data_IF_436085433545
#
_entry.id   IF_436085433545
#
_cell.length_a   1.000
_cell.length_b   1.000
_cell.length_c   1.000
_cell.angle_alpha   90.00
_cell.angle_beta   90.00
_cell.angle_gamma   90.00
#
_symmetry.space_group_name_H-M   'P 1'
#
loop_
_entity.id
_entity.type
_entity.pdbx_description
1 polymer ?
#
# COMPACT_ATOMS: atom_id res chain seq x y z
N UNK A 1 -17.24 23.44 14.57
CA UNK A 1 -16.68 22.32 13.61
C UNK A 1 -16.85 21.06 14.39
N UNK A 2 -17.87 19.96 13.29
CA UNK A 2 -16.99 18.65 14.28
C UNK A 2 -16.29 18.00 13.82
N UNK A 3 -15.55 17.99 14.29
CA UNK A 3 -14.11 16.79 14.82
C UNK A 3 -14.25 15.59 14.11
N UNK A 4 -13.73 15.16 13.45
CA UNK A 4 -13.40 13.38 12.93
C UNK A 4 -12.89 12.79 14.04
N UNK A 5 -13.41 11.85 14.08
CA UNK A 5 -12.37 11.12 14.89
C UNK A 5 -11.59 9.70 13.87
N UNK A 6 -10.34 9.75 14.26
CA UNK A 6 -9.40 9.37 13.39
C UNK A 6 -9.45 7.84 13.41
N UNK A 7 -10.24 7.02 14.24
CA UNK A 7 -10.63 6.08 14.09
C UNK A 7 -11.89 5.65 13.08
N UNK A 8 -12.01 6.72 12.73
CA UNK A 8 -12.93 6.56 11.52
C UNK A 8 -12.68 6.44 10.30
N UNK A 9 -11.24 6.98 10.46
CA UNK A 9 -9.98 6.78 8.89
C UNK A 9 -9.90 5.72 8.71
N UNK A 10 -9.72 5.27 7.41
CA UNK A 10 -9.02 4.36 6.42
C UNK A 10 -8.67 5.06 5.58
N UNK A 11 -7.16 5.11 5.29
CA UNK A 11 -6.41 5.33 3.98
C UNK A 11 -6.28 4.37 2.90
N UNK A 12 -6.48 4.42 1.72
CA UNK A 12 -5.93 3.52 0.87
C UNK A 12 -5.05 4.18 -0.18
N UNK A 13 -4.14 3.18 -0.21
CA UNK A 13 -3.14 4.23 -1.68
C UNK A 13 -2.64 2.28 -2.27
N UNK A 14 -1.60 2.71 -3.00
CA UNK A 14 -0.74 1.90 -4.19
C UNK A 14 0.42 1.54 -3.90
N UNK A 15 1.18 0.54 -3.45
CA UNK A 15 2.85 0.23 -3.72
C UNK A 15 2.87 0.04 -4.48
N UNK A 16 3.92 -0.14 -5.58
CA UNK A 16 4.82 -0.61 -6.92
C UNK A 16 6.30 -1.56 -5.75
N UNK A 17 6.38 -2.74 -6.08
CA UNK A 17 7.74 -3.40 -5.43
C UNK A 17 7.83 -4.33 -6.38
N UNK A 18 9.06 -4.56 -6.35
CA UNK A 18 10.08 -5.75 -7.31
C UNK A 18 10.82 -6.39 -6.83
N UNK A 19 11.31 -7.73 -7.73
CA UNK A 19 12.67 -8.59 -7.07
C UNK A 19 14.18 -7.87 -7.53
N UNK A 20 14.17 -6.67 -7.49
CA UNK A 20 15.34 -5.99 -7.76
C UNK A 20 15.62 -5.11 -6.33
N UNK A 21 14.56 -5.21 -5.68
CA UNK A 21 14.46 -4.37 -4.32
C UNK A 21 15.78 -4.83 -3.76
N UNK A 22 16.60 -3.85 -2.93
CA UNK A 22 17.55 -3.89 -2.04
C UNK A 22 18.41 -2.91 -1.31
N UNK A 23 19.09 -2.91 0.32
CA UNK A 23 19.33 -2.37 0.73
C UNK A 23 19.89 -0.98 0.05
N UNK A 24 19.82 0.66 0.54
CA UNK A 24 20.03 1.64 -0.19
C UNK A 24 21.58 2.09 0.98
N UNK A 25 21.76 1.17 2.07
CA UNK A 25 22.44 1.50 2.66
C UNK A 25 23.61 0.50 3.33
N UNK A 26 24.86 0.32 3.37
CA UNK A 26 25.32 -0.65 3.72
C UNK A 26 26.54 -0.10 4.30
N UNK A 27 27.06 -1.21 5.52
CA UNK A 27 28.19 -1.04 6.63
C UNK A 27 29.66 -1.31 6.00
N UNK A 28 30.69 -0.95 5.92
CA UNK A 28 31.88 -1.74 5.57
C UNK A 28 32.79 -1.52 6.57
N UNK A 29 34.44 -2.01 6.84
CA UNK A 29 34.84 -2.14 7.91
C UNK A 29 35.59 -0.31 7.35
N UNK A 30 36.46 0.09 8.15
CA UNK A 30 36.70 1.72 7.23
C UNK A 30 38.15 0.92 6.55
N UNK A 31 37.92 1.51 5.36
CA UNK A 31 38.62 1.65 4.08
C UNK A 31 38.53 0.43 3.12
N UNK A 32 37.47 -0.13 3.61
CA UNK A 32 36.36 -1.28 2.52
C UNK A 32 35.30 -0.87 2.02
N UNK A 33 34.74 -0.78 1.06
CA UNK A 33 33.22 -0.54 0.13
C UNK A 33 32.35 -1.81 0.46
N UNK A 34 31.23 -1.18 0.66
CA UNK A 34 30.03 -2.11 1.01
C UNK A 34 30.05 -2.59 -0.66
N UNK A 35 29.81 -3.99 -1.15
CA UNK A 35 29.50 -4.56 -1.38
C UNK A 35 28.72 -5.54 -1.75
N UNK A 36 27.42 -5.60 -3.16
CA UNK A 36 26.02 -6.65 -2.95
C UNK A 36 25.95 -6.48 -4.82
N UNK A 37 25.01 -7.76 -4.61
CA UNK A 37 24.73 -8.29 -5.95
C UNK A 37 23.17 -8.41 -6.03
N UNK A 38 22.55 -7.11 -7.25
CA UNK A 38 21.44 -7.36 -7.91
C UNK A 38 21.17 -7.19 -8.80
N UNK A 39 20.18 -7.97 -9.22
CA UNK A 39 19.27 -8.04 -10.39
C UNK A 39 19.75 -6.78 -11.22
N UNK A 40 20.36 -6.89 -12.66
CA UNK A 40 20.64 -6.07 -13.40
C UNK A 40 18.62 -5.53 -13.78
N UNK A 41 17.89 -6.63 -14.48
CA UNK A 41 16.54 -6.17 -14.73
C UNK A 41 15.88 -6.31 -13.85
N UNK A 42 14.65 -5.09 -13.18
CA UNK A 42 13.90 -4.94 -12.27
C UNK A 42 12.82 -6.12 -12.40
N UNK A 43 12.62 -6.97 -13.15
CA UNK A 43 11.30 -7.59 -13.21
C UNK A 43 10.16 -7.08 -13.45
N UNK A 44 9.02 -7.92 -13.69
CA UNK A 44 7.58 -7.36 -13.71
C UNK A 44 7.30 -6.80 -12.05
N UNK A 45 6.57 -5.65 -12.10
CA UNK A 45 6.71 -5.20 -10.83
C UNK A 45 4.71 -5.67 -10.08
N UNK A 46 5.60 -5.84 -8.90
CA UNK A 46 4.53 -6.45 -7.57
C UNK A 46 3.76 -4.97 -7.19
N UNK A 47 2.45 -4.64 -7.23
CA UNK A 47 1.37 -3.30 -6.55
C UNK A 47 1.25 -4.50 -5.63
N UNK A 48 1.27 -3.85 -4.39
CA UNK A 48 0.29 -3.84 -3.42
C UNK A 48 -0.55 -2.72 -3.41
N UNK A 49 -1.92 -2.86 -3.17
CA UNK A 49 -2.92 -2.44 -2.73
C UNK A 49 -3.55 -2.50 -1.10
N UNK A 50 -3.52 -1.79 -0.18
CA UNK A 50 -3.50 -1.39 0.87
C UNK A 50 -4.26 -0.61 1.77
N UNK A 51 -4.80 -1.12 2.84
CA UNK A 51 -6.10 -0.17 3.63
C UNK A 51 -5.25 0.31 4.83
N UNK A 52 -5.25 1.20 5.69
CA UNK A 52 -4.33 1.88 6.84
C UNK A 52 -5.22 2.88 7.43
N UNK A 53 -5.70 1.66 9.14
CA UNK A 53 -6.57 2.70 9.68
C UNK A 53 -6.21 2.80 10.79
N UNK A 54 -6.16 3.45 11.79
CA UNK A 54 -5.43 3.88 13.63
C UNK A 54 -5.57 2.53 13.97
N UNK A 55 -5.79 1.30 13.54
CA UNK A 55 -5.42 0.10 14.33
C UNK A 55 -4.17 -0.88 13.41
N UNK A 56 -3.95 -0.36 12.22
CA UNK A 56 -2.86 -0.89 11.49
C UNK A 56 -3.49 -0.94 10.16
N UNK A 57 -2.98 -2.43 9.70
CA UNK A 57 -3.22 -2.36 7.66
C UNK A 57 -4.48 -3.09 8.13
N UNK A 58 -5.57 -3.09 7.82
CA UNK A 58 -7.19 -3.34 7.77
C UNK A 58 -7.23 -4.22 6.13
N UNK A 59 -6.39 -4.57 5.21
CA UNK A 59 -6.62 -5.01 4.35
C UNK A 59 -5.26 -4.85 3.51
N UNK A 60 -5.32 -5.83 2.67
CA UNK A 60 -4.02 -5.97 1.59
C UNK A 60 -4.31 -6.77 0.31
N UNK A 61 -4.09 -6.40 -0.98
CA UNK A 61 -4.00 -7.23 -1.68
C UNK A 61 -2.80 -6.95 -3.17
N UNK A 62 -2.21 -7.60 -3.59
CA UNK A 62 -0.79 -8.21 -4.12
C UNK A 62 -1.41 -8.19 -5.97
N UNK A 63 -0.92 -7.37 -6.79
CA UNK A 63 -1.09 -7.63 -8.08
C UNK A 63 0.41 -7.51 -9.08
N UNK A 64 0.31 -8.05 -10.00
CA UNK A 64 0.94 -7.87 -10.97
C UNK A 64 0.51 -7.48 -12.40
N UNK A 65 1.96 -6.34 -11.99
CA UNK A 65 1.73 -4.82 -12.88
C UNK A 65 1.07 -3.79 -12.13
N UNK A 66 0.98 -2.77 -12.48
CA UNK A 66 -0.20 -1.54 -12.40
C UNK A 66 -1.81 -1.81 -12.25
N UNK A 67 -2.11 -1.19 -11.28
CA UNK A 67 -3.28 -0.56 -10.78
C UNK A 67 -4.09 0.24 -11.64
N UNK A 68 -5.39 -0.71 -12.43
CA UNK A 68 -6.20 0.15 -12.67
C UNK A 68 -7.67 0.01 -12.74
N UNK A 69 -8.24 0.70 -13.39
CA UNK A 69 -10.06 0.96 -12.70
C UNK A 69 -10.59 -0.52 -12.31
N UNK A 70 -10.62 -1.59 -12.88
CA UNK A 70 -10.46 -2.64 -12.80
C UNK A 70 -10.22 -3.53 -12.06
N UNK A 71 -9.22 -3.40 -11.63
CA UNK A 71 -8.14 -4.32 -10.28
C UNK A 71 -8.46 -3.24 -9.04
N UNK A 72 -8.37 -2.13 -9.37
CA UNK A 72 -9.01 -0.99 -7.88
C UNK A 72 -9.91 -1.78 -7.23
N UNK A 73 -11.27 -1.85 -8.58
CA UNK A 73 -12.52 -2.38 -8.04
C UNK A 73 -12.56 -3.36 -7.66
N UNK A 74 -12.05 -4.66 -8.12
CA UNK A 74 -11.67 -5.88 -7.21
C UNK A 74 -10.86 -5.87 -5.90
N UNK A 75 -10.15 -5.17 -5.52
CA UNK A 75 -9.74 -4.46 -4.16
C UNK A 75 -10.78 -4.05 -3.37
N UNK A 76 -12.17 -3.56 -4.25
CA UNK A 76 -12.69 -2.55 -3.26
C UNK A 76 -13.69 -3.05 -2.97
N UNK A 77 -14.45 -4.44 -3.91
CA UNK A 77 -15.39 -5.25 -3.49
C UNK A 77 -15.11 -5.99 -2.46
N UNK A 78 -14.25 -7.02 -2.74
CA UNK A 78 -13.43 -8.38 -2.22
C UNK A 78 -12.47 -7.89 -1.08
N UNK A 79 -11.64 -7.54 -0.98
CA UNK A 79 -11.22 -6.62 0.11
C UNK A 79 -10.87 -5.59 1.08
N UNK A 80 -11.74 -4.53 0.82
CA UNK A 80 -11.88 -3.19 1.25
C UNK A 80 -13.13 -3.19 1.83
N UNK A 81 -14.32 -3.39 1.36
CA UNK A 81 -15.61 -3.57 1.71
C UNK A 81 -16.20 -4.43 3.11
N UNK A 82 -15.29 -5.59 2.75
CA UNK A 82 -15.64 -6.79 3.76
C UNK A 82 -14.73 -6.42 5.08
N UNK A 83 -14.34 -5.64 5.14
CA UNK A 83 -13.07 -4.68 6.95
C UNK A 83 -13.62 -3.68 6.47
N UNK A 84 -14.83 -2.58 6.24
CA UNK A 84 -15.05 -1.59 6.60
C UNK A 84 -16.22 -1.82 7.70
N UNK A 85 -16.33 -1.19 8.28
CA UNK A 85 -17.74 -0.84 9.28
C UNK A 85 -18.16 0.55 8.78
N UNK A 86 -19.38 0.72 8.90
CA UNK A 86 -20.99 1.76 9.01
C UNK A 86 -19.95 2.99 9.60
N UNK A 87 -20.03 4.18 8.69
CA UNK A 87 -19.96 5.52 9.53
C UNK A 87 -17.99 5.93 8.94
N UNK A 88 -17.54 5.13 9.11
CA UNK A 88 -15.90 4.87 8.14
C UNK A 88 -15.75 5.59 7.17
N UNK A 89 -14.58 6.64 7.28
CA UNK A 89 -14.43 7.78 5.90
C UNK A 89 -13.20 7.09 5.14
N UNK A 90 -13.33 6.51 3.81
CA UNK A 90 -11.95 5.63 2.56
C UNK A 90 -11.68 6.95 2.07
N UNK A 91 -10.69 7.37 2.48
CA UNK A 91 -8.96 8.58 1.95
C UNK A 91 -8.68 7.79 1.11
N UNK A 92 -8.58 8.49 -0.20
CA UNK A 92 -7.97 7.68 -1.53
C UNK A 92 -6.89 9.15 -1.85
N UNK A 93 -5.97 9.28 -3.05
CA UNK A 93 -5.37 9.40 -3.39
C UNK A 93 -6.41 9.90 -4.67
N UNK A 94 -5.91 11.64 -5.04
CA UNK A 94 -6.84 11.92 -6.67
C UNK A 94 -6.60 11.31 -7.67
N UNK A 95 -5.74 9.71 -7.73
CA UNK A 95 -5.37 9.14 -8.95
C UNK A 95 -7.14 8.63 -9.68
N UNK A 96 -6.68 9.13 -11.21
CA UNK A 96 -8.17 8.82 -11.97
C UNK A 96 -8.77 7.28 -11.55
N UNK A 97 -7.80 6.20 -11.46
CA UNK A 97 -8.13 4.79 -11.28
C UNK A 97 -9.07 4.77 -10.34
N UNK A 98 -9.31 5.53 -9.02
CA UNK A 98 -9.89 5.86 -8.28
C UNK A 98 -11.26 6.98 -8.12
N UNK A 99 -11.45 7.44 -8.95
CA UNK A 99 -12.72 7.96 -9.36
C UNK A 99 -14.39 7.69 -9.76
N UNK A 100 -14.05 6.10 -10.48
CA UNK A 100 -15.62 5.13 -11.13
C UNK A 100 -16.81 5.72 -9.96
N UNK A 101 -17.82 6.60 -10.75
CA UNK A 101 -18.85 6.56 -9.86
C UNK A 101 -19.19 4.96 -9.29
N UNK A 102 -18.94 4.31 -9.77
CA UNK A 102 -19.61 2.98 -8.84
C UNK A 102 -18.27 2.74 -7.90
N UNK A 103 -17.11 2.99 -7.44
CA UNK A 103 -16.71 3.00 -6.43
C UNK A 103 -17.25 3.51 -5.69
N UNK A 104 -17.37 4.87 -5.36
CA UNK A 104 -18.19 5.47 -4.57
C UNK A 104 -19.23 4.80 -4.08
N UNK A 105 -20.32 4.36 -5.10
CA UNK A 105 -21.76 4.20 -4.91
C UNK A 105 -21.14 2.71 -3.94
N UNK A 106 -19.99 1.58 -4.17
CA UNK A 106 -20.15 0.57 -3.53
C UNK A 106 -19.61 0.81 -1.95
N UNK A 107 -18.92 1.73 -1.55
CA UNK A 107 -18.79 2.38 -0.37
C UNK A 107 -19.88 3.42 0.79
N UNK A 108 -20.41 3.86 -0.58
CA UNK A 108 -21.85 4.57 0.44
C UNK A 108 -22.70 3.75 0.97
N UNK A 109 -23.00 2.50 0.09
CA UNK A 109 -24.04 1.24 0.64
C UNK A 109 -23.21 0.86 1.51
N UNK A 110 -22.59 0.24 1.85
CA UNK A 110 -21.66 -0.06 2.79
C UNK A 110 -21.78 0.95 4.24
N UNK A 111 -22.45 2.22 3.84
CA UNK A 111 -22.41 3.61 4.64
C UNK A 111 -21.15 3.79 5.09
N UNK A 112 -20.22 3.86 4.57
CA UNK A 112 -19.48 4.42 4.69
C UNK A 112 -18.98 5.87 3.65
N UNK A 113 -17.99 6.85 3.72
CA UNK A 113 -17.79 8.08 2.97
C UNK A 113 -16.76 7.51 2.31
N UNK A 114 -16.92 8.21 0.62
CA UNK A 114 -15.33 8.30 0.11
C UNK A 114 -14.86 9.44 -0.29
N UNK A 115 -13.42 9.86 0.46
CA UNK A 115 -12.95 11.08 -0.26
C UNK A 115 -11.81 11.49 -0.69
N UNK A 116 -11.12 12.07 -1.39
CA UNK A 116 -10.30 12.02 -2.22
C UNK A 116 -9.59 13.02 -1.68
N UNK A 117 -7.90 13.17 -1.50
CA UNK A 117 -6.97 13.89 -1.01
C UNK A 117 -6.67 15.04 -1.78
N UNK A 118 -6.85 16.00 -1.84
CA UNK A 118 -5.83 17.28 -2.57
C UNK A 118 -4.95 16.62 -3.87
N UNK A 119 -5.23 17.25 -4.83
CA UNK A 119 -3.88 16.61 -5.43
C UNK A 119 -2.56 17.03 -5.36
N UNK A 120 -0.87 16.27 -5.40
CA UNK A 120 -0.32 16.38 -4.89
C UNK A 120 0.05 16.86 -3.35
N UNK A 121 -0.87 15.72 -2.47
CA UNK A 121 -0.97 16.19 -1.31
C UNK A 121 -0.23 15.02 -0.55
N UNK A 122 1.03 14.21 -0.63
CA UNK A 122 1.26 13.16 0.21
C UNK A 122 1.35 13.42 1.73
N UNK A 123 1.50 14.30 2.34
CA UNK A 123 2.09 15.35 3.44
C UNK A 123 0.80 14.40 4.53
N UNK A 124 -0.60 14.45 3.67
CA UNK A 124 -1.53 14.28 3.91
C UNK A 124 -2.18 12.63 4.07
N UNK A 125 -1.32 12.03 3.83
CA UNK A 125 -1.30 10.53 3.35
C UNK A 125 -0.74 9.90 4.70
N UNK A 126 -0.88 8.91 5.49
CA UNK A 126 -0.08 8.07 6.81
C UNK A 126 0.23 6.77 5.86
N UNK A 127 -0.71 6.47 5.31
CA UNK A 127 -0.63 5.49 4.49
C UNK A 127 1.45 4.92 4.27
N UNK A 128 1.74 6.15 3.18
CA UNK A 128 3.09 6.18 2.44
C UNK A 128 4.54 6.41 3.52
N UNK A 129 4.12 6.37 4.97
CA UNK A 129 4.94 6.22 5.59
C UNK A 129 4.86 4.51 6.22
N UNK A 130 3.52 3.93 6.47
CA UNK A 130 3.44 2.44 6.31
C UNK A 130 4.34 2.13 5.37
N UNK A 131 3.96 2.54 4.19
CA UNK A 131 4.81 1.85 2.96
C UNK A 131 6.47 2.06 2.67
N UNK A 132 6.45 2.76 3.07
CA UNK A 132 7.96 3.14 3.57
C UNK A 132 8.81 2.17 3.98
N UNK A 133 8.17 2.15 5.56
CA UNK A 133 8.91 0.88 6.20
C UNK A 133 8.38 -0.30 5.75
N UNK A 134 7.54 -0.90 4.91
CA UNK A 134 6.88 -2.13 4.35
C UNK A 134 7.95 -1.99 3.68
N UNK A 135 8.78 -0.99 2.61
CA UNK A 135 9.84 -1.05 1.48
C UNK A 135 11.01 -1.26 1.74
N UNK A 136 11.04 -0.82 3.22
CA UNK A 136 12.92 -1.05 3.80
C UNK A 136 12.50 -2.63 4.04
N UNK A 137 11.76 -3.17 4.74
CA UNK A 137 11.81 -4.60 5.15
C UNK A 137 12.13 -5.32 4.09
N UNK A 138 11.17 -5.13 2.73
CA UNK A 138 10.98 -5.67 1.76
C UNK A 138 13.13 -5.65 0.61
N UNK A 139 13.05 -4.64 1.13
CA UNK A 139 14.78 -4.57 0.63
C UNK A 139 15.70 -5.25 1.60
N UNK A 140 15.68 -5.21 2.98
CA UNK A 140 15.94 -6.15 3.66
C UNK A 140 16.08 -7.55 3.62
N UNK A 141 14.76 -8.19 3.09
CA UNK A 141 14.88 -9.15 2.59
C UNK A 141 15.18 -10.27 1.28
N UNK A 142 15.54 -8.88 0.54
CA UNK A 142 16.17 -9.25 -0.66
C UNK A 142 15.94 -10.29 -1.37
N UNK A 143 14.38 -10.29 -1.89
CA UNK A 143 13.61 -11.37 -2.60
C UNK A 143 14.11 -11.39 -4.21
N UNK A 144 14.30 -12.15 -4.58
CA UNK A 144 14.80 -12.66 -5.95
C UNK A 144 13.50 -13.34 -7.05
N UNK A 145 13.09 -14.18 -6.32
CA UNK A 145 11.32 -13.95 -7.15
C UNK A 145 10.29 -13.60 -6.67
N UNK A 146 9.25 -14.05 -7.18
CA UNK A 146 7.78 -13.25 -6.83
C UNK A 146 7.60 -14.24 -5.89
N UNK A 147 7.45 -15.56 -5.69
CA UNK A 147 7.03 -16.07 -4.46
C UNK A 147 7.67 -15.73 -3.13
N UNK A 148 8.94 -15.40 -3.62
CA UNK A 148 9.54 -14.75 -2.31
C UNK A 148 9.45 -13.02 -1.74
N UNK A 149 8.99 -12.79 -3.10
CA UNK A 149 8.66 -11.10 -2.82
C UNK A 149 7.22 -11.23 -2.05
N UNK A 150 6.23 -11.98 -2.57
CA UNK A 150 5.06 -11.96 -2.14
C UNK A 150 5.09 -12.83 -0.36
N UNK A 151 6.13 -13.71 -0.26
CA UNK A 151 6.06 -14.07 0.92
C UNK A 151 6.70 -12.63 1.97
N UNK A 152 7.69 -12.07 1.65
CA UNK A 152 8.62 -11.39 2.19
C UNK A 152 6.74 -9.84 2.51
N UNK A 153 6.05 -9.82 1.51
CA UNK A 153 5.15 -8.65 1.80
C UNK A 153 4.43 -9.46 2.76
N UNK A 154 4.00 -10.28 2.72
CA UNK A 154 3.25 -10.91 4.07
C UNK A 154 3.55 -10.72 5.46
N UNK A 155 4.96 -11.29 5.40
CA UNK A 155 5.72 -11.20 6.55
C UNK A 155 5.39 -9.66 7.17
N UNK A 156 5.67 -8.51 6.17
CA UNK A 156 5.84 -7.16 6.20
C UNK A 156 4.60 -6.58 6.88
N UNK A 157 3.15 -6.93 6.70
CA UNK A 157 2.17 -6.82 6.84
C UNK A 157 1.73 -7.30 8.38
N UNK A 158 2.08 -8.72 8.58
CA UNK A 158 1.80 -9.02 10.09
C UNK A 158 2.97 -8.48 11.01
N UNK A 159 3.72 -7.70 10.55
CA UNK A 159 4.40 -6.65 11.81
C UNK A 159 4.20 -5.23 11.93
N UNK A 160 2.72 -4.83 10.85
CA UNK A 160 2.41 -3.57 11.00
C UNK A 160 1.16 -3.41 11.59
N UNK A 161 0.46 -4.36 12.18
CA UNK A 161 -0.46 -4.54 13.14
C UNK A 161 0.21 -3.79 14.64
#
# INVERSE_FOLDING_TARGET
MASIDPAQLVFVDECGTHTSMTRRRARARRGERARGRVPRNRGPVTTLLAGLSLAGMVTAMTVEGGTDTAVFAIYVEHFLLPALRPGQIVVVDNVGAHKPDRIRALIEAAGCLLVFLPAYSPDLSPVEEAFSKLKTFIRAAAARTRAALDAAIAVALSHSQ
#
